data_IF_464870216443
#
_entry.id   IF_464870216443
#
_cell.length_a   1.000
_cell.length_b   1.000
_cell.length_c   1.000
_cell.angle_alpha   90.00
_cell.angle_beta   90.00
_cell.angle_gamma   90.00
#
_symmetry.space_group_name_H-M   'P 1'
#
loop_
_entity.id
_entity.type
_entity.pdbx_description
1 polymer ?
#
# COMPACT_ATOMS: atom_id res chain seq x y z
N UNK A 1 2.19 -4.14 -7.44
CA UNK A 1 2.73 -3.43 -5.89
C UNK A 1 1.19 -4.14 -4.71
N UNK A 2 1.75 -5.04 -3.53
CA UNK A 2 0.88 -5.78 -2.90
C UNK A 2 0.71 -4.58 -1.88
N UNK A 3 -0.38 -4.24 -1.73
CA UNK A 3 -0.54 -3.19 -0.21
C UNK A 3 -1.04 -4.12 1.08
N UNK A 4 -0.64 -3.98 2.04
CA UNK A 4 -0.84 -5.17 3.36
C UNK A 4 -2.47 -4.32 3.58
N UNK A 5 -3.59 -4.64 3.42
CA UNK A 5 -4.66 -4.19 4.14
C UNK A 5 -5.21 -4.96 5.35
N UNK A 6 -5.42 -4.45 6.68
CA UNK A 6 -5.97 -5.23 7.84
C UNK A 6 -7.18 -5.01 8.41
N UNK A 7 -8.15 -5.84 8.70
CA UNK A 7 -9.07 -4.97 9.77
C UNK A 7 -8.84 -4.95 11.24
N UNK A 8 -9.31 -4.10 11.89
CA UNK A 8 -8.43 -4.00 13.54
C UNK A 8 -9.56 -3.43 14.11
N UNK A 9 -9.83 -3.57 15.77
CA UNK A 9 -10.69 -3.28 16.10
C UNK A 9 -9.94 -2.24 17.46
N UNK A 10 -10.48 -0.77 17.13
CA UNK A 10 -10.05 -0.02 18.43
C UNK A 10 -10.22 -0.24 19.55
N UNK A 11 -8.95 -0.18 20.70
CA UNK A 11 -9.14 -0.72 21.83
C UNK A 11 -10.45 -0.07 22.70
N UNK A 12 -10.69 1.06 22.24
CA UNK A 12 -11.68 2.17 22.90
C UNK A 12 -12.87 1.63 22.71
N UNK A 13 -13.71 0.49 21.89
CA UNK A 13 -14.56 0.44 20.86
C UNK A 13 -15.66 -0.03 22.59
N UNK A 14 -16.94 0.36 22.03
CA UNK A 14 -17.90 0.23 23.30
C UNK A 14 -18.58 -1.19 23.07
N UNK A 15 -18.23 -1.97 21.96
CA UNK A 15 -18.76 -3.40 21.24
C UNK A 15 -17.57 -3.65 20.64
N UNK A 16 -17.20 -4.34 20.94
CA UNK A 16 -16.08 -5.64 21.07
C UNK A 16 -16.17 -6.72 19.99
N UNK A 17 -17.31 -7.49 20.80
CA UNK A 17 -18.40 -8.21 19.95
C UNK A 17 -18.75 -8.37 18.72
N UNK A 18 -19.49 -6.85 18.35
CA UNK A 18 -19.88 -6.71 17.73
C UNK A 18 -18.63 -6.52 16.03
N UNK A 19 -18.13 -6.30 16.65
CA UNK A 19 -16.52 -5.62 15.77
C UNK A 19 -15.94 -7.05 15.56
N UNK A 20 -15.93 -8.13 16.01
CA UNK A 20 -15.46 -9.15 15.67
C UNK A 20 -16.18 -10.05 15.09
N UNK A 21 -17.68 -10.03 15.34
CA UNK A 21 -18.86 -10.61 14.46
C UNK A 21 -18.90 -9.87 13.24
N UNK A 22 -18.37 -8.64 13.02
CA UNK A 22 -18.20 -8.29 11.63
C UNK A 22 -16.84 -8.20 10.81
N UNK A 23 -15.78 -8.63 11.43
CA UNK A 23 -14.61 -8.86 11.20
C UNK A 23 -14.72 -10.57 10.49
N UNK A 24 -15.29 -11.45 11.25
CA UNK A 24 -15.73 -12.82 10.94
C UNK A 24 -16.57 -12.47 9.66
N UNK A 25 -17.50 -11.73 9.50
CA UNK A 25 -18.85 -12.02 8.24
C UNK A 25 -17.80 -11.32 7.18
N UNK A 26 -16.43 -10.66 7.17
CA UNK A 26 -15.78 -9.92 6.07
C UNK A 26 -15.01 -10.75 5.57
N UNK A 27 -14.60 -11.65 6.78
CA UNK A 27 -13.39 -12.89 6.05
C UNK A 27 -14.38 -13.94 5.47
N UNK A 28 -15.51 -14.18 5.61
CA UNK A 28 -16.62 -15.42 4.93
C UNK A 28 -15.81 -15.28 3.29
N UNK A 29 -15.98 -16.46 2.48
CA UNK A 29 -15.38 -16.73 1.54
C UNK A 29 -16.59 -15.87 0.58
N UNK A 30 -17.72 -16.10 0.84
CA UNK A 30 -19.02 -15.42 0.05
C UNK A 30 -18.91 -13.98 0.56
N UNK A 31 -18.20 -13.46 1.42
CA UNK A 31 -18.47 -11.95 1.70
C UNK A 31 -17.42 -11.25 0.42
N UNK A 32 -16.07 -12.47 0.95
CA UNK A 32 -14.83 -11.79 -0.43
C UNK A 32 -15.06 -12.04 -1.57
N UNK A 33 -15.72 -13.09 -2.21
CA UNK A 33 -15.98 -13.21 -3.56
C UNK A 33 -17.80 -12.16 -4.05
N UNK A 34 -18.00 -11.70 -3.20
CA UNK A 34 -19.15 -10.97 -3.57
C UNK A 34 -18.06 -9.04 -3.45
N UNK A 35 -17.16 -8.83 -3.00
CA UNK A 35 -16.48 -7.72 -2.94
C UNK A 35 -15.52 -7.63 -4.13
N UNK A 36 -15.14 -8.81 -4.74
CA UNK A 36 -14.26 -9.13 -5.53
C UNK A 36 -15.25 -9.11 -7.24
N UNK A 37 -16.56 -9.07 -6.93
CA UNK A 37 -17.44 -9.07 -8.11
C UNK A 37 -17.75 -7.75 -8.45
N UNK A 38 -17.68 -6.95 -7.04
CA UNK A 38 -18.51 -5.77 -7.52
C UNK A 38 -17.31 -4.83 -7.27
N UNK A 39 -15.98 -4.75 -6.93
CA UNK A 39 -15.43 -4.08 -6.61
C UNK A 39 -14.01 -4.25 -7.40
N UNK A 40 -13.99 -5.50 -7.65
CA UNK A 40 -12.02 -5.84 -8.26
C UNK A 40 -11.33 -5.69 -6.88
N UNK A 41 -11.58 -6.36 -5.76
CA UNK A 41 -10.85 -6.52 -4.65
C UNK A 41 -10.55 -7.97 -4.17
N UNK A 42 -9.34 -8.62 -4.32
CA UNK A 42 -8.80 -10.07 -4.38
C UNK A 42 -9.77 -10.50 -3.33
N UNK A 43 -9.64 -11.90 -2.63
CA UNK A 43 -10.01 -12.09 -1.72
C UNK A 43 -8.64 -12.34 -0.92
N UNK A 44 -8.44 -12.48 0.70
CA UNK A 44 -7.84 -12.30 1.03
C UNK A 44 -7.44 -13.67 2.23
N UNK A 45 -8.20 -14.77 1.83
CA UNK A 45 -8.74 -15.84 2.49
C UNK A 45 -8.26 -16.58 1.57
N UNK A 46 -8.18 -17.93 1.26
CA UNK A 46 -7.81 -19.05 0.92
C UNK A 46 -9.31 -19.80 0.32
N UNK A 47 -9.54 -19.18 -0.82
CA UNK A 47 -10.70 -19.26 -2.02
C UNK A 47 -10.60 -19.65 -3.28
N UNK A 48 -11.09 -20.38 -3.92
CA UNK A 48 -11.73 -21.17 -5.33
C UNK A 48 -12.11 -19.86 -5.88
N UNK A 49 -11.80 -19.04 -6.79
CA UNK A 49 -12.03 -18.13 -7.48
C UNK A 49 -13.42 -18.56 -8.90
N UNK A 50 -14.50 -17.78 -8.82
CA UNK A 50 -15.54 -18.64 -9.68
C UNK A 50 -14.88 -18.38 -11.20
N UNK A 51 -15.54 -19.73 -11.60
CA UNK A 51 -14.84 -20.00 -12.85
C UNK A 51 -16.23 -19.49 -13.99
N UNK A 52 -16.90 -18.66 -13.57
CA UNK A 52 -17.66 -17.47 -14.13
C UNK A 52 -17.38 -15.93 -13.94
N UNK A 53 -16.20 -15.83 -13.62
CA UNK A 53 -15.63 -14.17 -13.38
C UNK A 53 -15.57 -13.71 -15.34
N UNK A 54 -15.80 -12.10 -15.19
CA UNK A 54 -15.90 -11.71 -16.20
C UNK A 54 -14.02 -11.63 -16.95
N UNK A 55 -13.86 -11.69 -18.43
CA UNK A 55 -12.87 -11.79 -18.63
C UNK A 55 -11.59 -10.82 -17.68
N UNK A 56 -11.96 -9.61 -17.63
CA UNK A 56 -11.07 -8.85 -17.09
C UNK A 56 -10.55 -9.12 -15.46
N UNK A 57 -11.11 -9.53 -14.86
CA UNK A 57 -11.48 -10.08 -13.14
C UNK A 57 -10.82 -11.40 -13.52
N UNK A 58 -10.79 -11.96 -14.27
CA UNK A 58 -9.90 -13.42 -14.90
C UNK A 58 -8.01 -13.35 -14.77
N UNK A 59 -7.98 -11.98 -15.50
CA UNK A 59 -6.69 -11.62 -16.21
C UNK A 59 -6.20 -10.72 -14.94
N UNK A 60 -6.80 -9.93 -13.87
CA UNK A 60 -6.34 -9.17 -12.92
C UNK A 60 -6.02 -10.40 -12.00
N UNK A 61 -6.92 -11.25 -11.69
CA UNK A 61 -6.63 -12.10 -10.91
C UNK A 61 -5.50 -13.16 -11.12
N UNK A 62 -5.42 -13.81 -11.68
CA UNK A 62 -3.72 -14.32 -12.79
C UNK A 62 -2.80 -13.73 -12.52
N UNK A 63 -2.52 -12.33 -12.64
CA UNK A 63 -1.80 -11.17 -12.75
C UNK A 63 -1.33 -10.94 -10.90
N UNK A 64 -2.52 -11.12 -10.20
CA UNK A 64 -2.24 -10.60 -9.10
C UNK A 64 -2.01 -11.70 -8.06
N UNK A 65 -2.04 -12.80 -8.16
CA UNK A 65 -1.63 -14.29 -7.78
C UNK A 65 -0.25 -14.96 -7.83
N UNK A 66 0.59 -14.26 -9.72
CA UNK A 66 1.47 -13.96 -10.03
C UNK A 66 2.80 -13.51 -9.10
N UNK A 67 1.71 -12.29 -9.61
CA UNK A 67 3.01 -11.33 -8.37
C UNK A 67 2.83 -11.61 -7.26
N UNK A 68 1.62 -12.00 -6.42
CA UNK A 68 1.95 -12.15 -5.12
C UNK A 68 3.05 -13.64 -4.73
N UNK A 69 2.88 -14.74 -5.87
CA UNK A 69 3.50 -16.10 -5.45
C UNK A 69 5.38 -15.74 -5.87
N UNK A 70 5.06 -14.63 -6.86
CA UNK A 70 6.68 -14.69 -7.19
C UNK A 70 8.04 -15.06 -6.22
N UNK A 71 8.66 -15.67 -6.33
CA UNK A 71 10.13 -16.13 -5.43
C UNK A 71 10.97 -15.24 -4.93
N UNK A 72 10.79 -14.02 -5.69
CA UNK A 72 10.98 -12.14 -5.59
C UNK A 72 10.49 -11.23 -4.82
N UNK A 73 8.72 -12.00 -4.48
CA UNK A 73 7.84 -10.94 -4.47
C UNK A 73 8.23 -10.40 -3.15
N UNK A 74 8.20 -8.82 -3.26
CA UNK A 74 8.89 -7.90 -1.86
C UNK A 74 7.11 -7.33 -1.06
N UNK A 75 7.11 -7.96 0.42
CA UNK A 75 6.42 -6.85 0.79
C UNK A 75 6.87 -5.84 1.02
N UNK A 76 6.07 -4.18 0.63
CA UNK A 76 6.22 -2.94 0.60
C UNK A 76 5.00 -2.14 0.93
N UNK A 77 5.11 -1.79 2.42
CA UNK A 77 3.93 -1.31 2.93
C UNK A 77 4.00 0.35 2.52
N UNK A 78 2.55 0.79 2.41
CA UNK A 78 2.96 2.55 1.99
C UNK A 78 3.56 3.16 3.15
N UNK A 79 4.04 3.92 2.48
CA UNK A 79 4.77 5.52 3.63
C UNK A 79 3.64 5.56 4.48
N UNK A 80 3.62 5.07 5.92
CA UNK A 80 2.57 5.31 7.24
C UNK A 80 3.11 6.60 7.90
N UNK A 81 2.40 6.82 8.55
CA UNK A 81 3.01 8.37 9.84
C UNK A 81 3.44 9.18 9.18
N UNK A 82 3.12 9.86 8.22
CA UNK A 82 3.67 10.81 7.69
C UNK A 82 2.80 11.94 8.00
N UNK A 83 1.63 11.95 8.50
CA UNK A 83 0.31 12.42 9.15
C UNK A 83 0.31 13.98 7.95
N UNK A 84 0.07 15.19 8.41
CA UNK A 84 0.00 16.22 7.70
C UNK A 84 1.50 16.32 6.69
N UNK A 85 2.05 15.52 6.80
CA UNK A 85 3.53 15.85 5.28
C UNK A 85 3.27 14.80 4.93
N UNK A 86 2.26 14.36 4.66
CA UNK A 86 1.87 13.60 3.51
C UNK A 86 1.63 14.03 1.94
N UNK A 87 1.13 15.31 2.03
CA UNK A 87 0.75 16.25 0.81
C UNK A 87 2.02 16.30 0.29
N UNK A 88 3.27 16.99 1.30
CA UNK A 88 4.42 17.38 0.92
C UNK A 88 5.10 16.30 0.38
N UNK A 89 5.52 15.12 0.68
CA UNK A 89 5.76 13.73 0.46
C UNK A 89 5.31 13.12 -1.01
N UNK A 90 4.09 13.11 -1.04
CA UNK A 90 3.36 12.98 -2.20
C UNK A 90 3.97 13.38 -3.38
N UNK A 91 3.67 15.25 -3.27
CA UNK A 91 4.21 15.74 -3.77
C UNK A 91 5.45 16.18 -4.81
N UNK A 92 6.52 15.65 -3.62
CA UNK A 92 7.93 15.46 -4.23
C UNK A 92 8.32 14.34 -5.31
N UNK A 93 7.53 13.18 -5.43
CA UNK A 93 7.82 12.09 -5.54
C UNK A 93 6.82 12.25 -7.06
N UNK A 94 5.45 12.81 -7.30
CA UNK A 94 5.28 13.21 -8.09
C UNK A 94 6.14 14.33 -9.19
N UNK A 95 6.32 15.42 -8.77
CA UNK A 95 7.43 16.47 -9.18
C UNK A 95 8.59 15.45 -9.95
N UNK A 96 8.93 14.34 -9.02
CA UNK A 96 10.30 13.99 -9.18
C UNK A 96 10.34 12.84 -10.52
N UNK A 97 9.03 12.64 -11.23
CA UNK A 97 8.78 11.71 -12.26
C UNK A 97 8.08 12.64 -13.59
N UNK A 98 7.54 13.82 -13.27
CA UNK A 98 7.59 14.96 -14.11
C UNK A 98 8.75 15.40 -14.71
N UNK A 99 9.29 15.93 -13.58
CA UNK A 99 10.22 16.83 -14.21
C UNK A 99 11.53 15.93 -15.42
N UNK A 100 11.67 14.35 -14.33
CA UNK A 100 12.54 13.75 -15.04
C UNK A 100 12.20 13.20 -16.32
N UNK A 101 10.91 12.28 -16.63
CA UNK A 101 10.22 11.47 -17.28
C UNK A 101 9.62 12.39 -18.80
N UNK A 102 9.22 13.27 -17.73
CA UNK A 102 8.04 14.67 -19.12
C UNK A 102 9.06 15.31 -19.00
N UNK A 103 9.71 15.89 -18.56
CA UNK A 103 10.45 17.30 -19.03
C UNK A 103 12.14 17.32 -19.36
N UNK A 104 12.31 15.87 -19.24
CA UNK A 104 14.04 15.58 -19.35
C UNK A 104 14.91 16.63 -18.72
N UNK A 105 14.64 16.84 -17.42
CA UNK A 105 15.59 17.84 -16.54
C UNK A 105 16.56 16.52 -16.31
N UNK A 106 17.91 17.32 -16.14
CA UNK A 106 18.69 16.40 -15.28
C UNK A 106 18.88 15.83 -14.08
N UNK A 107 18.52 14.25 -14.27
CA UNK A 107 18.01 12.98 -13.16
C UNK A 107 18.87 13.57 -11.55
N UNK A 108 19.82 13.17 -11.66
CA UNK A 108 20.53 13.97 -10.06
C UNK A 108 20.27 14.93 -9.81
N UNK A 109 20.49 16.49 -10.67
CA UNK A 109 19.62 17.51 -9.61
C UNK A 109 18.46 17.49 -9.62
N UNK A 110 17.37 16.51 -9.90
CA UNK A 110 15.63 16.99 -9.81
C UNK A 110 15.90 15.60 -8.30
N UNK A 111 16.56 14.54 -8.60
CA UNK A 111 16.78 13.43 -7.30
C UNK A 111 17.41 14.77 -5.81
N UNK A 112 18.29 15.31 -5.80
CA UNK A 112 19.12 16.21 -4.98
C UNK A 112 17.94 17.03 -4.35
N UNK A 113 17.35 17.99 -5.12
CA UNK A 113 16.59 18.91 -4.91
C UNK A 113 14.80 18.17 -4.11
N UNK A 114 14.57 16.90 -5.06
CA UNK A 114 13.26 16.45 -3.89
C UNK A 114 13.75 15.63 -3.33
N UNK A 115 14.37 14.83 -3.12
CA UNK A 115 15.23 13.86 -2.36
C UNK A 115 15.17 14.56 -0.65
N UNK A 116 15.82 16.18 -0.88
CA UNK A 116 15.90 17.09 0.43
C UNK A 116 14.11 17.16 0.68
N UNK A 117 13.58 17.34 0.01
CA UNK A 117 11.98 17.54 0.56
C UNK A 117 11.53 16.16 0.62
N UNK A 118 11.24 15.07 0.45
CA UNK A 118 11.20 13.90 1.10
C UNK A 118 11.94 13.77 2.50
N UNK A 119 13.26 13.99 1.96
CA UNK A 119 14.04 14.03 3.55
C UNK A 119 13.06 15.16 4.93
N UNK A 120 12.93 16.11 4.68
CA UNK A 120 12.20 16.76 5.37
C UNK A 120 10.98 16.42 5.57
N UNK A 121 10.06 15.90 4.92
CA UNK A 121 9.14 15.82 5.15
C UNK A 121 8.92 14.34 5.87
N UNK A 122 9.80 13.27 6.11
CA UNK A 122 10.04 12.42 6.88
C UNK A 122 10.61 12.77 8.16
N UNK A 123 11.61 13.62 8.21
CA UNK A 123 12.14 14.28 9.83
C UNK A 123 11.03 14.78 10.33
N UNK A 124 10.28 15.91 9.79
CA UNK A 124 9.25 16.50 10.55
C UNK A 124 8.19 15.57 10.96
N UNK A 125 7.56 14.22 10.41
CA UNK A 125 6.79 13.69 10.77
C UNK A 125 7.11 12.51 11.88
N UNK A 126 8.44 12.70 11.81
CA UNK A 126 9.33 11.51 12.62
C UNK A 126 8.84 10.38 12.37
N UNK A 127 8.54 10.20 10.94
CA UNK A 127 8.60 8.83 10.69
C UNK A 127 9.47 7.98 10.29
N UNK A 128 9.40 6.42 11.06
CA UNK A 128 10.37 5.55 10.62
C UNK A 128 10.91 4.84 9.44
N UNK A 129 11.49 4.25 9.29
CA UNK A 129 11.78 3.83 7.81
C UNK A 129 10.99 2.21 7.67
N UNK A 130 10.16 1.90 6.35
CA UNK A 130 9.39 1.23 6.18
C UNK A 130 9.82 0.42 4.96
N UNK A 131 9.68 -0.99 4.94
CA UNK A 131 10.04 -2.36 4.49
C UNK A 131 9.87 -1.41 2.74
N UNK A 132 11.19 -1.97 1.91
CA UNK A 132 12.34 -2.64 2.31
C UNK A 132 13.56 -2.06 2.86
N UNK A 133 13.61 -0.69 2.99
CA UNK A 133 14.39 0.36 3.85
C UNK A 133 14.59 -0.25 5.48
N UNK A 134 14.69 -1.39 5.65
CA UNK A 134 15.27 -2.10 7.18
C UNK A 134 14.02 -0.62 7.95
N UNK A 135 14.64 -1.40 9.21
CA UNK A 135 14.07 -0.67 10.44
C UNK A 135 14.97 0.57 10.67
N UNK A 136 14.44 1.49 11.58
CA UNK A 136 15.00 3.15 11.75
C UNK A 136 14.38 2.97 13.29
N UNK A 137 15.50 3.46 14.23
CA UNK A 137 15.69 3.56 15.85
C UNK A 137 14.71 5.45 15.83
N UNK A 138 15.34 6.30 14.23
CA UNK A 138 14.48 7.57 14.02
C UNK A 138 13.97 7.73 12.89
N UNK A 139 13.93 9.30 12.60
CA UNK A 139 13.24 8.87 11.10
C UNK A 139 13.90 8.79 10.31
N UNK A 140 13.42 7.92 9.54
CA UNK A 140 14.23 7.40 8.09
C UNK A 140 14.89 8.44 7.29
N UNK A 141 16.12 7.62 6.54
CA UNK A 141 16.95 8.67 5.98
C UNK A 141 16.89 8.53 4.47
N UNK A 142 16.71 9.22 3.62
CA UNK A 142 16.59 8.97 2.30
C UNK A 142 18.20 8.99 1.61
N UNK A 143 18.40 8.33 0.97
CA UNK A 143 19.79 7.74 0.49
C UNK A 143 20.05 8.09 -0.75
#
# INVERSE_FOLDING_TARGET
MSVVIGLAIPKTTPNRTGGEALIDHLLKPETQLITLRENSFFPVVDVKLPDDLNKGLKLEADAVAKQANAKDAKVVPLPVGLGAKGGEFNTAITNTFVRIVVKNEPIQTVLNEQGAIVQKAITDANAKCWGPDGTSSGPCQVK
#
